data_IF_742423623430
#
_entry.id   IF_742423623430
#
_cell.length_a   1.000
_cell.length_b   1.000
_cell.length_c   1.000
_cell.angle_alpha   90.00
_cell.angle_beta   90.00
_cell.angle_gamma   90.00
#
_symmetry.space_group_name_H-M   'P 1'
#
loop_
_entity.id
_entity.type
_entity.pdbx_description
1 polymer ?
#
# COMPACT_ATOMS: atom_id res chain seq x y z
N UNK A 1 -18.69 -22.33 16.71
CA UNK A 1 -16.73 -22.18 16.13
C UNK A 1 -17.30 -21.21 14.99
N UNK A 2 -17.65 -21.80 13.79
CA UNK A 2 -17.86 -21.23 12.51
C UNK A 2 -18.63 -20.32 12.36
N UNK A 3 -19.95 -20.12 12.95
CA UNK A 3 -20.54 -18.61 13.39
C UNK A 3 -20.06 -17.54 14.09
N UNK A 4 -19.53 -18.02 14.96
CA UNK A 4 -18.74 -17.05 16.18
C UNK A 4 -17.52 -16.23 14.79
N UNK A 5 -16.19 -17.23 14.44
CA UNK A 5 -15.43 -16.71 13.59
C UNK A 5 -15.35 -15.62 12.77
N UNK A 6 -16.78 -15.60 12.09
CA UNK A 6 -17.08 -14.96 11.14
C UNK A 6 -17.50 -13.50 12.09
N UNK A 7 -18.08 -13.45 13.30
CA UNK A 7 -17.98 -12.24 13.98
C UNK A 7 -17.20 -11.63 14.93
N UNK A 8 -15.96 -12.11 14.79
CA UNK A 8 -14.75 -11.34 15.93
C UNK A 8 -14.41 -10.12 14.79
N UNK A 9 -13.91 -9.26 15.35
CA UNK A 9 -13.42 -7.62 15.17
C UNK A 9 -12.02 -8.34 14.42
N UNK A 10 -11.83 -8.87 13.55
CA UNK A 10 -10.56 -9.18 13.02
C UNK A 10 -10.52 -7.56 12.32
N UNK A 11 -8.97 -7.29 12.21
CA UNK A 11 -8.43 -6.15 11.72
C UNK A 11 -8.23 -6.88 9.96
N UNK A 12 -8.47 -6.03 8.57
CA UNK A 12 -7.91 -6.49 7.95
C UNK A 12 -6.70 -6.24 7.32
N UNK A 13 -5.76 -5.38 8.14
CA UNK A 13 -4.62 -4.63 7.88
C UNK A 13 -4.37 -3.55 7.27
N UNK A 14 -3.89 -3.32 6.57
CA UNK A 14 -3.74 -1.75 5.82
C UNK A 14 -2.52 -2.35 4.77
N UNK A 15 -2.69 -1.30 3.27
CA UNK A 15 -1.83 -1.46 2.23
C UNK A 15 -0.97 -0.63 2.42
N UNK A 16 0.48 -0.81 2.08
CA UNK A 16 1.42 -0.48 2.62
C UNK A 16 2.30 -0.03 1.10
N UNK A 17 3.15 0.64 1.16
CA UNK A 17 4.44 1.34 0.19
C UNK A 17 5.85 1.45 0.64
N UNK A 18 6.52 1.92 -0.14
CA UNK A 18 7.76 1.82 0.65
C UNK A 18 7.89 3.04 1.24
N UNK A 19 8.53 3.10 2.69
CA UNK A 19 8.44 4.08 3.72
C UNK A 19 8.87 5.94 2.97
N UNK A 20 10.54 5.37 2.15
CA UNK A 20 10.89 6.75 1.42
C UNK A 20 9.96 6.83 -0.11
N UNK A 21 8.68 6.43 -0.07
CA UNK A 21 8.21 6.97 -1.38
C UNK A 21 6.74 7.17 -1.07
N UNK A 22 6.50 6.82 -0.07
CA UNK A 22 4.60 7.43 0.57
C UNK A 22 4.04 7.25 -0.65
N UNK A 23 3.89 6.01 -1.97
CA UNK A 23 3.38 5.47 -2.79
C UNK A 23 3.48 6.28 -4.02
N UNK A 24 5.02 7.00 -3.94
CA UNK A 24 5.05 7.91 -5.36
C UNK A 24 5.94 6.84 -6.37
N UNK A 25 5.15 7.08 -7.11
CA UNK A 25 5.76 6.08 -8.77
C UNK A 25 5.72 6.44 -10.04
N UNK A 26 5.97 5.87 -11.05
CA UNK A 26 5.90 6.65 -12.22
C UNK A 26 5.52 5.75 -13.28
N UNK A 27 4.69 6.29 -13.99
CA UNK A 27 4.30 5.51 -15.34
C UNK A 27 4.82 4.28 -16.09
N UNK A 28 4.48 3.11 -16.36
CA UNK A 28 4.85 2.27 -17.15
C UNK A 28 6.24 1.74 -16.07
N UNK A 29 6.44 1.99 -14.71
CA UNK A 29 7.31 1.30 -14.01
C UNK A 29 6.75 0.64 -12.72
N UNK A 30 6.97 -0.29 -12.27
CA UNK A 30 6.76 -1.16 -10.89
C UNK A 30 6.91 -0.19 -9.81
N UNK A 31 5.74 -0.16 -9.36
CA UNK A 31 5.29 0.86 -7.54
C UNK A 31 4.82 -0.76 -7.14
N UNK A 32 5.48 -0.91 -6.05
CA UNK A 32 5.70 -1.76 -4.72
C UNK A 32 4.43 -1.20 -3.55
N UNK A 33 3.69 -2.75 -4.03
CA UNK A 33 2.58 -2.21 -3.13
C UNK A 33 2.36 -3.85 -1.98
N UNK A 34 2.20 -3.89 -1.23
CA UNK A 34 1.99 -4.79 0.20
C UNK A 34 1.11 -4.41 1.14
N UNK A 35 0.74 -5.37 1.83
CA UNK A 35 0.24 -5.74 2.81
C UNK A 35 0.70 -5.65 4.36
N UNK A 36 -0.23 -4.53 5.20
CA UNK A 36 0.81 -5.38 6.28
C UNK A 36 -0.81 -5.52 6.99
N UNK A 37 -0.52 -6.70 7.67
CA UNK A 37 -1.38 -7.77 8.54
C UNK A 37 -0.73 -8.61 9.02
N UNK A 38 -1.20 -9.24 10.74
CA UNK A 38 -0.44 -10.34 11.36
C UNK A 38 -1.61 -11.16 11.95
N UNK A 39 -1.33 -11.88 12.20
CA UNK A 39 -1.86 -13.32 13.12
C UNK A 39 -2.38 -12.42 14.18
N UNK A 40 -3.91 -12.77 14.11
CA UNK A 40 -4.77 -11.90 15.31
C UNK A 40 -5.43 -12.89 16.17
N UNK A 41 -5.06 -12.96 17.40
CA UNK A 41 -5.58 -13.85 18.50
C UNK A 41 -6.84 -12.96 19.66
N UNK A 42 -7.87 -13.60 19.78
CA UNK A 42 -8.76 -13.34 20.51
C UNK A 42 -8.78 -14.59 21.97
N UNK A 43 -9.55 -13.68 22.99
CA UNK A 43 -10.14 -14.56 23.87
C UNK A 43 -11.53 -14.37 24.43
N UNK A 44 -12.53 -15.69 24.46
CA UNK A 44 -13.66 -15.49 24.62
C UNK A 44 -13.87 -16.92 25.76
N UNK A 45 -14.79 -16.17 26.51
CA UNK A 45 -15.30 -17.08 27.44
C UNK A 45 -16.77 -17.71 26.82
N UNK A 46 -16.79 -19.16 27.27
CA UNK A 46 -18.23 -19.45 26.07
C UNK A 46 -18.43 -20.95 27.39
N UNK A 47 -19.44 -20.23 28.34
CA UNK A 47 -20.09 -21.37 28.84
C UNK A 47 -19.36 -21.66 30.27
N UNK A 48 -18.24 -20.44 30.43
CA UNK A 48 -17.20 -20.54 31.25
C UNK A 48 -15.93 -21.54 31.38
N UNK A 49 -16.15 -21.77 29.89
CA UNK A 49 -14.72 -22.30 29.76
C UNK A 49 -13.96 -21.01 28.23
N UNK A 50 -12.58 -20.87 28.91
CA UNK A 50 -11.67 -20.07 28.55
C UNK A 50 -11.31 -20.99 27.12
N UNK A 51 -11.43 -20.04 26.09
CA UNK A 51 -11.16 -20.41 24.48
C UNK A 51 -10.81 -19.75 24.09
N UNK A 52 -9.30 -19.56 23.33
CA UNK A 52 -8.34 -18.74 22.34
C UNK A 52 -8.82 -19.56 21.17
N UNK A 53 -8.97 -18.23 20.20
CA UNK A 53 -9.25 -18.11 18.82
C UNK A 53 -8.00 -17.76 18.14
N UNK A 54 -7.65 -17.98 16.86
CA UNK A 54 -5.99 -17.24 16.28
C UNK A 54 -6.74 -16.98 14.63
N UNK A 55 -6.85 -15.88 14.12
CA UNK A 55 -7.47 -15.26 12.73
C UNK A 55 -5.89 -15.51 12.00
N UNK A 56 -5.64 -16.13 11.05
CA UNK A 56 -4.09 -16.16 10.34
C UNK A 56 -4.74 -15.79 8.38
N UNK A 57 -3.88 -14.71 8.31
CA UNK A 57 -4.17 -14.25 6.60
C UNK A 57 -3.61 -15.26 6.06
N UNK A 58 -4.07 -15.46 5.04
CA UNK A 58 -4.00 -16.88 3.92
C UNK A 58 -3.97 -16.37 2.18
N UNK A 59 -5.02 -15.38 1.89
CA UNK A 59 -5.18 -14.54 0.70
C UNK A 59 -5.51 -13.27 0.74
N UNK A 60 -4.61 -12.22 -0.48
CA UNK A 60 -5.10 -10.70 -0.23
C UNK A 60 -5.08 -10.41 -1.41
N UNK A 61 -6.39 -9.82 -1.88
CA UNK A 61 -7.22 -9.39 -3.01
C UNK A 61 -7.06 -8.07 -3.11
N UNK A 62 -5.64 -7.39 -3.71
CA UNK A 62 -5.87 -6.03 -3.91
C UNK A 62 -6.15 -5.69 -5.72
N UNK A 63 -7.17 -4.12 -5.34
CA UNK A 63 -7.39 -3.46 -5.99
C UNK A 63 -6.13 -2.38 -6.40
N UNK A 64 -6.05 -2.03 -7.41
CA UNK A 64 -4.90 -0.85 -7.92
C UNK A 64 -5.36 0.62 -7.87
N UNK A 65 -7.28 0.21 -8.16
CA UNK A 65 -7.76 1.72 -8.36
C UNK A 65 -7.64 1.65 -10.13
N UNK A 66 -6.91 1.36 -10.71
CA UNK A 66 -7.07 1.57 -12.45
C UNK A 66 -7.79 0.81 -12.94
N UNK A 67 -8.60 -0.11 -12.06
CA UNK A 67 -9.86 -1.29 -12.90
C UNK A 67 -8.65 -2.45 -12.68
N UNK A 68 -7.19 -2.94 -12.60
CA UNK A 68 -6.62 -3.61 -12.40
C UNK A 68 -6.44 -4.31 -11.00
N UNK A 69 -6.67 -5.91 -10.74
CA UNK A 69 -6.63 -6.37 -9.65
C UNK A 69 -5.29 -8.03 -9.68
N UNK A 70 -5.42 -7.82 -8.04
CA UNK A 70 -4.45 -9.13 -8.07
C UNK A 70 -4.80 -10.32 -6.79
N UNK A 71 -4.92 -10.93 -6.81
CA UNK A 71 -4.81 -12.41 -5.70
C UNK A 71 -3.46 -12.85 -5.46
N UNK A 72 -3.46 -12.85 -4.24
CA UNK A 72 -1.95 -13.78 -3.91
C UNK A 72 -2.37 -14.19 -2.45
N UNK A 73 -1.40 -15.16 -2.30
CA UNK A 73 -1.39 -16.22 -0.91
C UNK A 73 -0.02 -15.56 0.06
N UNK A 74 0.76 -14.38 -0.86
CA UNK A 74 2.11 -13.53 -0.12
C UNK A 74 1.52 -12.27 -0.15
N UNK A 75 1.68 -11.67 0.91
CA UNK A 75 1.25 -10.29 1.59
C UNK A 75 2.13 -9.13 0.67
N UNK A 76 3.48 -9.49 0.23
CA UNK A 76 4.32 -8.78 -0.11
C UNK A 76 5.61 -8.29 0.91
N UNK A 77 5.89 -7.61 0.43
CA UNK A 77 7.34 -7.04 1.29
C UNK A 77 7.46 -5.53 0.93
N UNK A 78 8.38 -4.32 1.76
CA UNK A 78 8.96 -3.96 1.30
C UNK A 78 10.78 -4.39 0.33
N UNK A 79 10.78 -3.64 0.12
CA UNK A 79 12.44 -3.76 -1.06
C UNK A 79 13.35 -2.91 -0.41
N UNK A 80 12.73 -1.91 0.41
CA UNK A 80 14.43 -1.23 0.71
C UNK A 80 15.92 -2.06 1.05
N UNK A 81 15.74 -3.33 1.34
CA UNK A 81 16.88 -3.58 1.95
C UNK A 81 17.54 -4.54 0.19
N UNK A 82 16.58 -4.46 -0.34
CA UNK A 82 17.27 -5.13 -1.85
C UNK A 82 17.90 -3.92 -2.89
N UNK A 83 17.30 -2.98 -2.36
CA UNK A 83 18.07 -1.69 -2.79
C UNK A 83 18.74 -0.90 -2.71
N UNK A 84 19.25 -1.57 -1.33
CA UNK A 84 20.72 -1.34 -0.82
C UNK A 84 21.76 -1.98 -2.01
N UNK A 85 21.41 -2.32 -3.23
CA UNK A 85 22.59 -2.61 -3.89
C UNK A 85 22.72 -1.19 -5.17
N UNK A 86 21.62 -0.41 -5.19
CA UNK A 86 21.82 0.91 -5.93
C UNK A 86 20.79 1.22 -6.68
N UNK A 87 19.71 0.21 -6.99
CA UNK A 87 18.71 0.59 -8.08
C UNK A 87 17.54 1.58 -7.22
N UNK A 88 17.00 2.40 -8.02
CA UNK A 88 15.88 3.34 -7.62
C UNK A 88 14.81 2.61 -6.87
N UNK A 89 14.05 3.05 -6.00
CA UNK A 89 12.84 2.26 -5.65
C UNK A 89 11.84 2.01 -6.33
N UNK A 90 12.00 2.78 -6.95
CA UNK A 90 10.36 3.53 -7.96
C UNK A 90 10.54 2.27 -9.40
N UNK A 91 10.88 1.08 -9.15
CA UNK A 91 10.79 0.09 -10.24
C UNK A 91 11.32 -1.69 -9.96
N UNK A 92 10.97 -1.79 -8.87
CA UNK A 92 11.09 -2.82 -8.45
C UNK A 92 10.72 -4.04 -8.68
N UNK A 93 10.57 -4.94 -9.69
CA UNK A 93 9.63 -6.10 -9.81
C UNK A 93 8.93 -7.17 -8.38
N UNK A 94 8.17 -7.02 -7.63
CA UNK A 94 7.54 -7.84 -6.76
C UNK A 94 6.35 -8.43 -7.07
N UNK A 95 6.45 -9.68 -6.19
CA UNK A 95 4.78 -10.60 -6.91
C UNK A 95 3.81 -9.67 -6.74
N UNK A 96 3.67 -8.57 -6.03
CA UNK A 96 2.40 -7.45 -5.16
C UNK A 96 2.42 -6.42 -6.86
N UNK A 97 3.92 -5.92 -6.84
CA UNK A 97 3.95 -4.53 -7.38
C UNK A 97 2.82 -4.40 -8.77
N UNK A 98 2.78 -3.28 -9.10
CA UNK A 98 1.93 -2.79 -10.48
C UNK A 98 2.45 -1.96 -11.27
N UNK A 99 1.81 -2.01 -12.48
CA UNK A 99 2.54 -0.97 -13.17
C UNK A 99 1.16 -0.36 -13.84
N UNK A 100 0.86 1.46 -13.70
CA UNK A 100 -0.07 2.02 -14.05
C UNK A 100 0.50 2.67 -15.00
N UNK A 101 -0.59 3.16 -15.99
CA UNK A 101 -0.54 3.35 -17.31
C UNK A 101 -0.52 4.50 -17.70
N UNK A 102 -1.31 5.47 -17.15
CA UNK A 102 -1.29 7.13 -16.40
C UNK A 102 -0.91 7.71 -15.55
N UNK A 103 -0.91 8.79 -15.20
CA UNK A 103 -0.84 9.78 -14.14
C UNK A 103 -2.05 10.04 -13.22
N UNK A 104 -1.83 9.98 -12.04
CA UNK A 104 -2.75 10.23 -11.05
C UNK A 104 -2.72 9.67 -9.71
N UNK A 105 -3.57 9.91 -8.90
CA UNK A 105 -3.60 9.56 -7.31
C UNK A 105 -4.92 8.06 -7.56
N UNK A 106 -4.28 6.87 -7.55
CA UNK A 106 -4.92 5.65 -7.40
C UNK A 106 -5.02 5.54 -5.69
N UNK A 107 -6.17 4.95 -5.30
CA UNK A 107 -6.81 4.42 -4.19
C UNK A 107 -6.91 3.00 -4.52
N UNK A 108 -5.56 2.61 -3.95
CA UNK A 108 -5.17 1.22 -3.19
C UNK A 108 -6.19 0.20 -2.96
N UNK A 109 -7.02 -0.18 -2.60
CA UNK A 109 -7.88 -1.51 -1.87
C UNK A 109 -7.28 -2.29 -1.50
N UNK A 110 -7.91 -3.33 -0.74
CA UNK A 110 -7.06 -4.58 -0.14
C UNK A 110 -8.42 -4.94 0.77
N UNK A 111 -8.48 -6.24 0.21
CA UNK A 111 -9.28 -7.34 1.41
C UNK A 111 -8.45 -8.55 1.41
N UNK A 112 -8.68 -9.13 2.86
CA UNK A 112 -7.70 -10.09 3.67
C UNK A 112 -8.19 -11.21 3.63
N UNK A 113 -8.39 -12.35 2.90
CA UNK A 113 -9.02 -13.44 3.69
C UNK A 113 -7.97 -14.36 4.59
N UNK A 114 -8.88 -14.28 5.90
CA UNK A 114 -8.42 -15.47 7.30
C UNK A 114 -9.08 -16.55 7.26
N UNK A 115 -8.16 -17.82 7.53
CA UNK A 115 -8.72 -19.10 8.25
C UNK A 115 -9.12 -18.74 10.09
N UNK A 116 -9.11 -19.71 10.43
CA UNK A 116 -8.61 -19.61 12.13
C UNK A 116 -8.63 -21.02 12.56
N UNK A 117 -7.87 -20.62 13.87
CA UNK A 117 -7.61 -22.09 14.93
C UNK A 117 -8.16 -21.54 15.89
N UNK A 118 -8.70 -22.51 16.88
CA UNK A 118 -8.95 -22.13 18.23
C UNK A 118 -8.59 -23.50 18.91
N UNK A 119 -8.52 -23.58 20.13
CA UNK A 119 -8.37 -24.39 21.36
C UNK A 119 -8.84 -23.90 22.10
N UNK A 120 -9.31 -24.80 23.43
CA UNK A 120 -9.96 -24.71 24.78
C UNK A 120 -8.74 -25.44 25.67
N UNK A 121 -9.13 -24.16 26.67
CA UNK A 121 -8.49 -24.54 28.14
C UNK A 121 -7.08 -25.03 28.15
N UNK A 122 -6.27 -23.85 27.08
CA UNK A 122 -4.97 -24.70 26.39
C UNK A 122 -4.18 -25.88 25.67
N UNK A 123 -5.50 -26.56 25.29
CA UNK A 123 -5.34 -27.45 24.64
C UNK A 123 -4.68 -27.64 22.75
N UNK A 124 -4.79 -28.38 22.70
CA UNK A 124 -4.52 -28.27 20.76
C UNK A 124 -5.29 -27.29 20.18
N UNK A 125 -4.17 -26.63 18.98
CA UNK A 125 -4.90 -25.63 18.24
C UNK A 125 -5.91 -27.06 17.16
N UNK A 126 -7.16 -26.70 17.03
CA UNK A 126 -8.16 -27.27 16.06
C UNK A 126 -8.29 -25.96 15.08
N UNK A 127 -8.38 -26.46 13.80
CA UNK A 127 -8.47 -25.56 12.80
C UNK A 127 -10.30 -24.99 12.18
N UNK A 128 -10.87 -24.19 12.14
CA UNK A 128 -11.74 -23.54 11.93
C UNK A 128 -12.28 -23.89 10.65
N UNK A 129 -13.29 -24.72 10.00
CA UNK A 129 -13.23 -24.97 8.32
C UNK A 129 -13.72 -24.00 7.61
N UNK A 130 -14.40 -22.67 8.31
CA UNK A 130 -14.75 -21.80 7.50
C UNK A 130 -13.56 -20.37 7.95
N UNK A 131 -13.32 -19.83 6.65
CA UNK A 131 -12.91 -18.76 6.44
C UNK A 131 -13.50 -17.48 6.58
N UNK A 132 -13.45 -16.28 6.83
CA UNK A 132 -13.62 -14.34 6.77
C UNK A 132 -13.13 -13.87 5.78
N UNK A 133 -13.65 -12.76 5.22
CA UNK A 133 -12.85 -11.34 4.14
C UNK A 133 -13.40 -10.42 5.05
N UNK A 134 -12.22 -9.69 4.84
CA UNK A 134 -12.07 -8.73 5.78
C UNK A 134 -11.41 -7.41 4.86
N UNK A 135 -12.17 -6.22 4.67
CA UNK A 135 -11.54 -5.25 3.81
C UNK A 135 -10.53 -4.43 5.24
N UNK A 136 -9.52 -4.19 4.26
CA UNK A 136 -8.09 -3.54 5.14
C UNK A 136 -8.35 -1.71 4.89
N UNK A 137 -7.79 -1.19 5.65
CA UNK A 137 -7.75 -0.04 5.59
C UNK A 137 -6.62 0.32 4.08
N UNK A 138 -7.38 0.77 3.08
CA UNK A 138 -6.67 1.67 2.15
C UNK A 138 -5.20 2.15 1.95
N UNK A 139 -4.44 2.54 1.04
CA UNK A 139 -3.38 3.13 0.47
C UNK A 139 -3.56 3.75 -0.44
N UNK A 140 -2.78 4.76 -1.03
CA UNK A 140 -2.99 5.58 -2.03
C UNK A 140 -1.71 5.41 -2.79
N UNK A 141 -1.41 5.18 -4.53
CA UNK A 141 -0.64 5.31 -5.19
C UNK A 141 -0.42 6.71 -5.61
N UNK A 142 0.81 7.24 -5.94
CA UNK A 142 0.55 8.52 -6.31
C UNK A 142 1.62 8.82 -7.72
N UNK A 143 1.03 8.35 -8.77
CA UNK A 143 1.76 7.35 -10.26
C UNK A 143 1.98 9.47 -10.83
N UNK A 144 3.51 9.48 -11.51
CA UNK A 144 3.97 10.55 -12.29
C UNK A 144 4.57 10.13 -13.52
N UNK A 145 5.10 11.11 -14.18
CA UNK A 145 5.76 10.99 -15.08
C UNK A 145 6.56 12.25 -15.72
N UNK A 146 7.75 11.14 -15.94
CA UNK A 146 9.01 12.04 -16.67
C UNK A 146 8.75 12.82 -17.87
N UNK A 147 9.01 14.25 -18.14
CA UNK A 147 9.03 14.86 -19.49
C UNK A 147 10.41 15.56 -19.33
N UNK A 148 10.72 15.76 -20.34
CA UNK A 148 11.59 16.83 -20.81
C UNK A 148 12.10 17.81 -22.17
N UNK A 149 11.81 18.75 -21.66
CA UNK A 149 11.92 19.84 -22.62
C UNK A 149 13.44 20.64 -23.06
N UNK A 150 13.61 20.91 -24.17
CA UNK A 150 14.40 22.06 -24.81
C UNK A 150 14.28 23.17 -23.99
N UNK A 151 14.69 24.41 -23.37
CA UNK A 151 14.57 25.71 -23.08
C UNK A 151 16.10 26.44 -23.77
N UNK A 152 15.31 27.83 -23.67
CA UNK A 152 16.45 28.66 -24.60
C UNK A 152 17.22 29.51 -23.92
N UNK A 153 16.86 29.47 -22.53
CA UNK A 153 17.87 30.54 -21.93
C UNK A 153 17.60 29.84 -20.55
N UNK A 154 18.41 30.71 -19.20
CA UNK A 154 18.65 30.48 -17.61
C UNK A 154 17.63 30.32 -17.18
N UNK A 155 17.13 29.80 -16.28
CA UNK A 155 15.88 30.33 -15.42
C UNK A 155 15.90 31.31 -14.97
N UNK A 156 14.77 32.44 -15.01
CA UNK A 156 14.82 33.93 -14.92
C UNK A 156 13.40 34.09 -14.47
N UNK A 157 12.36 32.79 -14.88
CA UNK A 157 11.26 33.20 -14.29
C UNK A 157 10.31 31.75 -13.98
N UNK A 158 9.91 31.78 -12.81
CA UNK A 158 9.40 30.75 -12.06
C UNK A 158 8.48 29.92 -13.07
N UNK A 159 7.54 30.74 -13.92
CA UNK A 159 6.80 30.64 -14.86
C UNK A 159 7.57 29.38 -15.74
N UNK A 160 8.65 29.51 -16.17
CA UNK A 160 9.61 28.85 -17.51
C UNK A 160 9.53 27.46 -16.51
N UNK A 161 9.25 26.94 -17.99
CA UNK A 161 9.52 25.42 -17.80
C UNK A 161 10.60 24.81 -16.80
N UNK A 162 10.80 23.99 -16.37
CA UNK A 162 12.05 23.12 -15.32
C UNK A 162 12.33 24.58 -13.81
N UNK A 163 11.84 25.71 -14.54
CA UNK A 163 12.43 26.90 -13.36
C UNK A 163 10.95 26.94 -11.88
N UNK A 164 10.50 25.80 -11.54
CA UNK A 164 9.52 25.74 -10.32
C UNK A 164 9.92 24.42 -9.98
N UNK A 165 11.20 23.95 -9.87
CA UNK A 165 10.58 22.64 -9.04
C UNK A 165 11.05 21.59 -9.91
N UNK A 166 11.22 19.88 -9.71
CA UNK A 166 11.60 18.44 -10.37
C UNK A 166 9.85 18.45 -10.54
N UNK A 167 8.67 19.06 -10.48
CA UNK A 167 7.32 18.74 -10.57
C UNK A 167 6.94 19.94 -11.34
N UNK A 168 6.02 19.46 -12.26
CA UNK A 168 5.35 20.53 -12.86
C UNK A 168 3.57 20.45 -12.22
N UNK A 169 3.57 21.22 -11.24
CA UNK A 169 2.04 21.62 -10.38
C UNK A 169 0.99 22.31 -11.66
N UNK A 170 -0.34 21.59 -11.91
CA UNK A 170 -1.27 21.65 -13.55
C UNK A 170 -2.26 21.64 -12.43
N UNK A 171 -2.85 22.87 -12.80
CA UNK A 171 -4.54 23.26 -12.51
C UNK A 171 -4.57 22.43 -10.59
N UNK A 172 -4.91 21.58 -10.63
CA UNK A 172 -5.55 21.18 -9.18
C UNK A 172 -4.51 20.08 -8.52
N UNK A 173 -3.28 20.00 -9.02
CA UNK A 173 -2.43 19.07 -8.81
C UNK A 173 -2.07 19.28 -7.62
N UNK A 174 -1.19 18.20 -6.74
CA UNK A 174 -0.47 18.84 -5.15
C UNK A 174 0.92 18.08 -5.95
N UNK A 175 2.10 18.42 -5.34
CA UNK A 175 3.14 18.05 -5.27
C UNK A 175 3.37 16.60 -4.78
N UNK A 176 4.35 15.66 -5.03
CA UNK A 176 4.12 14.58 -4.65
C UNK A 176 4.38 14.10 -2.98
N UNK A 177 4.12 13.14 -1.84
CA UNK A 177 3.80 13.69 -0.60
C UNK A 177 5.12 13.21 -0.25
N UNK A 178 6.44 12.49 -0.35
CA UNK A 178 7.63 12.93 -0.07
C UNK A 178 8.22 14.37 -0.33
N UNK A 179 7.92 15.35 -1.86
CA UNK A 179 8.22 16.14 -1.40
C UNK A 179 7.67 17.16 -1.21
N UNK A 180 6.57 17.11 -0.77
CA UNK A 180 5.16 18.20 -0.18
C UNK A 180 5.96 19.12 0.69
N UNK A 181 7.39 18.92 1.28
CA UNK A 181 7.68 19.87 1.97
C UNK A 181 8.88 21.01 1.26
N UNK A 182 8.99 20.61 0.28
CA UNK A 182 9.99 21.61 -0.95
C UNK A 182 8.55 22.26 -1.70
N UNK A 183 7.92 22.38 -1.60
CA UNK A 183 6.48 23.17 -2.06
C UNK A 183 6.07 24.13 -1.19
N UNK A 184 5.79 25.47 -1.16
CA UNK A 184 4.72 26.41 -0.91
C UNK A 184 3.34 26.04 -0.81
N UNK A 185 2.29 26.90 -0.25
CA UNK A 185 0.68 26.84 -0.29
C UNK A 185 0.07 27.51 -1.74
N UNK A 186 1.34 28.10 -2.92
CA UNK A 186 0.67 28.30 -3.69
C UNK A 186 1.82 27.81 -4.52
N UNK A 187 2.15 26.43 -4.66
CA UNK A 187 2.97 25.46 -5.44
C UNK A 187 4.54 25.65 -6.24
N UNK A 188 5.01 27.04 -5.72
CA UNK A 188 5.97 27.09 -5.58
C UNK A 188 7.67 26.01 -5.49
N UNK A 189 8.51 25.80 -5.49
CA UNK A 189 9.18 24.90 -5.11
C UNK A 189 10.63 25.83 -4.56
N UNK A 190 10.75 25.74 -3.25
CA UNK A 190 11.30 26.28 -2.38
C UNK A 190 12.75 25.65 -2.52
N UNK A 191 13.23 24.55 -2.62
CA UNK A 191 14.45 23.93 -2.36
C UNK A 191 14.53 22.60 -1.45
N UNK A 192 15.29 21.72 -1.24
CA UNK A 192 15.75 20.81 -0.50
C UNK A 192 16.25 21.56 0.76
#
# INVERSE_FOLDING_TARGET
MSEEFTTLPIDGGSVQFEEDLLGFGFINRHTNVFADVEDQSFQRDMLGIDVEIRAVPVDYHFDYGDGATRTTASPGSSTADQAASGSALTDVETPTSHVYQETGLYDVDLTTTFTGEYRIAGGTWTPIADSTTVAASPGQADIWRTQARHVSGQCEDHAQWGCNGPFTIEGDDRPPEVFADQYDDAGNWRGP
#
